data_IF_110588158207
#
_entry.id   IF_110588158207
#
_cell.length_a   1.000
_cell.length_b   1.000
_cell.length_c   1.000
_cell.angle_alpha   90.00
_cell.angle_beta   90.00
_cell.angle_gamma   90.00
#
_symmetry.space_group_name_H-M   'P 1'
#
loop_
_entity.id
_entity.type
_entity.pdbx_description
1 polymer ?
#
# COMPACT_ATOMS: atom_id res chain seq x y z
N UNK A 1 -19.97 -21.93 -17.92
CA UNK A 1 -18.32 -21.87 -18.12
C UNK A 1 -17.36 -20.64 -18.85
N UNK A 2 -17.90 -20.64 -20.41
CA UNK A 2 -17.31 -19.07 -21.13
C UNK A 2 -17.76 -17.71 -20.22
N UNK A 3 -18.66 -17.63 -20.09
CA UNK A 3 -18.91 -16.32 -19.39
C UNK A 3 -18.07 -15.90 -18.18
N UNK A 4 -17.81 -16.83 -17.33
CA UNK A 4 -16.92 -16.96 -16.56
C UNK A 4 -15.55 -16.56 -16.38
N UNK A 5 -14.97 -17.16 -17.61
CA UNK A 5 -13.25 -17.13 -18.04
C UNK A 5 -13.30 -15.76 -18.91
N UNK A 6 -14.22 -15.45 -20.05
CA UNK A 6 -14.36 -14.24 -20.25
C UNK A 6 -14.47 -12.91 -19.62
N UNK A 7 -15.14 -13.21 -18.16
CA UNK A 7 -15.35 -11.82 -16.73
C UNK A 7 -13.87 -11.95 -16.50
N UNK A 8 -13.10 -13.22 -16.38
CA UNK A 8 -12.48 -13.30 -15.65
C UNK A 8 -10.68 -12.43 -16.52
N UNK A 9 -11.10 -12.74 -17.90
CA UNK A 9 -9.84 -12.22 -18.95
C UNK A 9 -10.38 -10.54 -18.95
N UNK A 10 -11.38 -10.59 -18.91
CA UNK A 10 -11.77 -8.65 -18.64
C UNK A 10 -11.16 -7.98 -17.62
N UNK A 11 -11.71 -9.03 -16.79
CA UNK A 11 -10.76 -7.89 -15.23
C UNK A 11 -9.36 -7.99 -15.33
N UNK A 12 -8.42 -9.03 -15.73
CA UNK A 12 -7.14 -9.43 -15.65
C UNK A 12 -6.73 -8.36 -16.28
N UNK A 13 -7.62 -7.95 -17.93
CA UNK A 13 -6.60 -6.81 -18.97
C UNK A 13 -6.45 -5.52 -18.18
N UNK A 14 -8.01 -5.76 -17.39
CA UNK A 14 -8.27 -3.95 -16.76
C UNK A 14 -7.28 -3.66 -15.81
N UNK A 15 -6.90 -4.52 -14.69
CA UNK A 15 -5.86 -4.28 -13.75
C UNK A 15 -4.46 -4.93 -14.19
N UNK A 16 -4.09 -4.89 -15.36
CA UNK A 16 -2.87 -5.53 -16.13
C UNK A 16 -2.08 -6.44 -15.38
N UNK A 17 -2.92 -7.59 -14.95
CA UNK A 17 -2.76 -8.97 -14.36
C UNK A 17 -3.43 -10.30 -15.04
N UNK A 18 -2.77 -11.08 -14.73
CA UNK A 18 -3.08 -12.75 -15.03
C UNK A 18 -4.49 -12.77 -14.42
N UNK A 19 -5.17 -13.69 -15.49
CA UNK A 19 -6.53 -14.45 -15.06
C UNK A 19 -6.25 -15.41 -13.77
N UNK A 20 -5.08 -15.80 -13.42
CA UNK A 20 -4.68 -16.91 -12.90
C UNK A 20 -4.66 -15.93 -11.22
N UNK A 21 -4.20 -14.43 -11.57
CA UNK A 21 -3.88 -13.84 -10.22
C UNK A 21 -5.12 -12.67 -9.90
N UNK A 22 -5.66 -12.61 -11.21
CA UNK A 22 -6.92 -11.18 -10.55
C UNK A 22 -7.34 -11.35 -9.35
N UNK A 23 -8.29 -12.47 -8.77
CA UNK A 23 -8.88 -13.20 -7.76
C UNK A 23 -8.28 -12.46 -6.72
N UNK A 24 -7.30 -13.37 -6.58
CA UNK A 24 -6.10 -12.81 -5.72
C UNK A 24 -5.91 -11.25 -5.35
N UNK A 25 -5.76 -10.63 -6.64
CA UNK A 25 -5.64 -9.48 -6.08
C UNK A 25 -6.60 -8.59 -5.46
N UNK A 26 -7.58 -8.56 -6.43
CA UNK A 26 -9.17 -8.33 -6.00
C UNK A 26 -9.22 -8.38 -4.47
N UNK A 27 -9.23 -10.04 -3.86
CA UNK A 27 -9.58 -9.79 -2.82
C UNK A 27 -8.35 -9.10 -1.75
N UNK A 28 -7.21 -9.35 -1.82
CA UNK A 28 -5.92 -7.89 -1.50
C UNK A 28 -6.55 -6.72 -1.03
N UNK A 29 -7.04 -6.19 -2.12
CA UNK A 29 -7.31 -5.05 -2.38
C UNK A 29 -8.68 -4.68 -1.57
N UNK A 30 -9.63 -5.55 -1.29
CA UNK A 30 -10.95 -5.87 -0.61
C UNK A 30 -10.16 -5.46 0.88
N UNK A 31 -9.98 -6.67 1.12
CA UNK A 31 -9.04 -6.26 2.56
C UNK A 31 -8.50 -5.36 3.01
N UNK A 32 -7.65 -4.54 2.31
CA UNK A 32 -7.15 -3.07 2.32
C UNK A 32 -8.04 -2.16 2.99
N UNK A 33 -9.01 -2.35 1.70
CA UNK A 33 -10.31 -1.26 2.03
C UNK A 33 -10.63 -1.07 3.20
N UNK A 34 -11.35 -2.74 3.23
CA UNK A 34 -11.86 -3.15 4.77
C UNK A 34 -10.88 -2.54 5.98
N UNK A 35 -9.73 -3.06 6.49
CA UNK A 35 -9.18 -1.96 6.95
C UNK A 35 -9.03 -0.78 7.55
N UNK A 36 -8.63 -0.09 5.99
CA UNK A 36 -8.70 1.06 6.09
C UNK A 36 -10.06 1.79 6.51
N UNK A 37 -11.17 0.95 6.14
CA UNK A 37 -12.85 1.97 6.58
C UNK A 37 -12.61 1.64 7.75
N UNK A 38 -11.65 0.65 8.43
CA UNK A 38 -12.13 0.42 9.72
C UNK A 38 -11.27 1.09 11.06
N UNK A 39 -10.12 1.70 10.36
CA UNK A 39 -8.52 2.39 10.91
C UNK A 39 -9.97 3.63 10.86
N UNK A 40 -10.23 3.99 10.32
CA UNK A 40 -10.78 5.49 9.78
C UNK A 40 -12.32 5.30 10.74
N UNK A 41 -12.61 4.58 10.56
CA UNK A 41 -14.16 4.94 11.70
C UNK A 41 -13.47 4.70 13.10
N UNK A 42 -12.84 3.91 13.24
CA UNK A 42 -12.35 3.64 15.11
C UNK A 42 -11.55 5.37 15.24
N UNK A 43 -10.44 6.61 14.64
CA UNK A 43 -9.91 7.30 14.56
C UNK A 43 -10.98 8.46 14.75
N UNK A 44 -11.90 8.21 13.42
CA UNK A 44 -12.98 9.01 13.91
C UNK A 44 -13.64 9.41 14.98
N UNK A 45 -14.42 8.19 15.61
CA UNK A 45 -15.06 8.10 16.71
C UNK A 45 -14.17 8.87 17.83
N UNK A 46 -13.08 8.40 18.02
CA UNK A 46 -11.84 9.20 18.87
C UNK A 46 -11.98 10.58 18.85
N UNK A 47 -11.70 10.95 17.60
CA UNK A 47 -11.48 12.72 17.13
C UNK A 47 -12.30 13.35 17.77
N UNK A 48 -14.05 12.68 17.14
CA UNK A 48 -14.89 13.30 17.30
C UNK A 48 -15.01 13.92 18.49
N UNK A 49 -15.18 12.85 19.69
CA UNK A 49 -15.37 12.26 21.14
C UNK A 49 -14.14 13.62 21.40
N UNK A 50 -12.98 14.05 21.12
CA UNK A 50 -11.79 14.91 21.71
C UNK A 50 -12.69 16.30 21.03
N UNK A 51 -13.29 16.49 20.00
CA UNK A 51 -13.56 17.88 20.01
C UNK A 51 -14.55 18.46 20.70
N UNK A 52 -15.97 17.18 20.80
CA UNK A 52 -16.72 17.78 21.50
C UNK A 52 -16.47 17.75 23.14
N UNK A 53 -15.35 17.10 23.75
CA UNK A 53 -15.08 17.87 25.47
C UNK A 53 -14.29 18.98 24.97
N UNK A 54 -13.77 19.07 24.43
CA UNK A 54 -13.19 20.50 24.02
C UNK A 54 -14.15 21.44 24.28
N UNK A 55 -15.27 21.73 23.53
CA UNK A 55 -16.32 22.61 22.82
C UNK A 55 -17.25 22.52 24.42
N UNK A 56 -17.34 21.43 24.96
CA UNK A 56 -17.98 21.56 26.20
C UNK A 56 -17.50 22.39 27.36
N UNK A 57 -15.49 22.12 27.10
CA UNK A 57 -15.07 22.88 28.21
C UNK A 57 -14.51 24.18 27.60
N UNK A 58 -14.83 24.52 26.53
CA UNK A 58 -14.48 25.90 25.83
C UNK A 58 -16.28 27.06 26.08
N UNK A 59 -17.51 26.08 26.57
CA UNK A 59 -18.65 26.27 27.36
C UNK A 59 -18.51 26.10 28.82
N UNK A 60 -17.26 26.37 29.46
CA UNK A 60 -17.44 26.32 30.59
C UNK A 60 -18.68 25.29 31.72
N UNK A 61 -19.08 24.13 31.16
CA UNK A 61 -19.70 23.16 31.07
C UNK A 61 -19.02 21.95 32.05
N UNK A 62 -19.34 21.86 33.40
CA UNK A 62 -18.70 20.70 34.53
C UNK A 62 -16.78 20.87 34.02
N UNK A 63 -16.40 21.51 33.67
CA UNK A 63 -14.79 21.28 33.07
C UNK A 63 -14.36 20.32 34.20
N UNK A 64 -14.36 19.98 35.47
CA UNK A 64 -13.34 19.20 36.31
C UNK A 64 -13.86 17.82 35.60
N UNK A 65 -15.12 17.69 35.32
CA UNK A 65 -15.37 16.40 34.88
C UNK A 65 -15.05 16.13 33.08
N UNK A 66 -15.23 17.35 32.98
CA UNK A 66 -14.71 16.82 31.15
C UNK A 66 -13.29 16.60 31.26
N UNK A 67 -12.54 17.51 32.32
CA UNK A 67 -11.20 17.54 31.63
C UNK A 67 -10.81 15.90 32.49
N UNK A 68 -11.06 15.45 33.26
CA UNK A 68 -10.64 13.90 33.98
C UNK A 68 -11.47 13.13 32.43
N UNK A 69 -12.38 13.12 31.52
CA UNK A 69 -13.04 12.48 30.48
C UNK A 69 -11.92 12.77 29.35
N UNK A 70 -11.11 14.34 29.03
CA UNK A 70 -10.25 14.04 28.39
C UNK A 70 -8.95 13.48 28.26
N UNK A 71 -8.10 13.64 29.45
CA UNK A 71 -7.20 13.11 29.60
C UNK A 71 -7.83 11.61 29.73
N UNK A 72 -8.23 10.89 29.92
CA UNK A 72 -8.93 9.62 29.79
C UNK A 72 -8.40 9.31 28.27
N UNK A 73 -9.02 9.99 27.20
CA UNK A 73 -8.93 9.82 25.66
C UNK A 73 -7.59 10.42 25.24
N UNK A 74 -6.91 11.48 25.92
CA UNK A 74 -5.59 11.50 25.21
C UNK A 74 -5.11 9.87 25.44
N UNK A 75 -4.98 9.11 26.47
CA UNK A 75 -4.18 8.14 26.59
C UNK A 75 -4.73 6.88 25.70
N UNK A 76 -6.17 7.45 25.65
CA UNK A 76 -6.84 6.09 24.45
C UNK A 76 -5.97 6.31 23.26
N UNK A 77 -6.07 7.43 22.95
CA UNK A 77 -5.94 8.14 21.39
C UNK A 77 -4.26 7.77 21.81
N UNK A 78 -3.65 8.16 22.39
CA UNK A 78 -1.78 7.53 22.52
C UNK A 78 -1.21 6.27 22.15
N UNK A 79 -2.49 5.65 22.81
CA UNK A 79 -2.62 4.04 22.62
C UNK A 79 -3.07 3.23 21.28
N UNK A 80 -3.88 4.40 20.46
CA UNK A 80 -4.14 3.72 19.60
C UNK A 80 -3.39 3.11 18.32
N UNK A 81 -3.04 1.87 18.17
CA UNK A 81 -2.69 0.78 17.63
C UNK A 81 -3.44 -0.05 16.73
N UNK A 82 -3.56 -0.44 15.84
CA UNK A 82 -4.91 -1.22 14.81
C UNK A 82 -4.00 -2.24 14.02
N UNK A 83 -3.50 -3.30 14.73
CA UNK A 83 -2.76 -4.32 13.48
C UNK A 83 -3.32 -4.73 12.44
N UNK A 84 -3.37 -4.83 11.22
CA UNK A 84 -3.71 -5.43 9.98
C UNK A 84 -4.37 -6.17 10.18
N UNK A 85 -3.67 -7.62 10.85
CA UNK A 85 -4.79 -8.67 10.88
C UNK A 85 -5.11 -8.91 12.65
N UNK A 86 -5.26 -8.10 12.86
CA UNK A 86 -6.61 -8.36 14.52
C UNK A 86 -7.90 -7.58 13.41
N UNK A 87 -7.84 -7.75 12.27
CA UNK A 87 -9.15 -6.96 11.56
C UNK A 87 -9.43 -7.85 10.57
N UNK A 88 -8.39 -8.49 9.32
CA UNK A 88 -8.31 -9.05 8.56
C UNK A 88 -7.87 -10.89 8.61
N UNK A 89 -8.52 -11.47 8.40
CA UNK A 89 -8.04 -13.10 7.95
C UNK A 89 -6.85 -13.12 7.48
N UNK A 90 -5.86 -13.71 8.43
CA UNK A 90 -4.41 -13.61 8.09
C UNK A 90 -4.31 -15.46 7.46
N UNK A 91 -5.11 -16.75 7.73
CA UNK A 91 -5.61 -17.52 7.09
C UNK A 91 -6.12 -17.52 5.45
N UNK A 92 -6.49 -16.69 5.07
CA UNK A 92 -7.28 -16.37 4.17
C UNK A 92 -6.75 -17.16 2.55
N UNK A 93 -7.37 -17.56 1.90
CA UNK A 93 -6.74 -18.19 0.66
C UNK A 93 -6.12 -17.42 -0.04
N UNK A 94 -6.23 -16.37 -0.21
CA UNK A 94 -5.64 -15.53 -1.00
C UNK A 94 -4.10 -15.19 -0.19
N UNK A 95 -4.02 -15.01 0.69
CA UNK A 95 -2.49 -14.88 1.20
C UNK A 95 -1.67 -15.78 1.09
N UNK A 96 -1.77 -17.11 0.74
CA UNK A 96 -1.02 -18.32 0.43
C UNK A 96 -0.55 -18.03 -1.11
N UNK A 97 -1.16 -17.61 -1.98
CA UNK A 97 -0.65 -17.21 -3.28
C UNK A 97 0.08 -16.19 -3.24
N UNK A 98 1.92 -16.86 -3.25
CA UNK A 98 2.78 -15.75 -3.40
C UNK A 98 2.88 -15.51 -4.94
N UNK A 99 2.32 -15.98 -5.97
CA UNK A 99 2.33 -15.79 -7.67
C UNK A 99 3.16 -16.80 -7.92
N UNK A 100 2.71 -17.60 -9.23
CA UNK A 100 3.71 -17.97 -9.83
C UNK A 100 4.87 -16.99 -10.28
N UNK A 101 6.42 -16.81 -10.49
CA UNK A 101 7.03 -16.32 -11.49
C UNK A 101 6.36 -16.45 -12.84
N UNK A 102 6.39 -15.84 -13.42
CA UNK A 102 5.58 -16.06 -14.37
C UNK A 102 6.13 -16.31 -15.67
N UNK A 103 6.34 -16.99 -16.93
CA UNK A 103 7.30 -17.84 -16.94
C UNK A 103 7.70 -16.57 -18.07
N UNK A 104 7.36 -15.83 -18.21
CA UNK A 104 8.34 -14.89 -19.12
C UNK A 104 9.51 -13.60 -17.71
N UNK A 105 9.31 -14.20 -16.85
CA UNK A 105 10.10 -14.01 -15.84
C UNK A 105 10.95 -15.45 -15.74
N UNK A 106 10.88 -16.27 -15.97
CA UNK A 106 11.45 -17.28 -15.49
C UNK A 106 12.03 -17.56 -17.08
N UNK A 107 11.99 -17.00 -18.29
CA UNK A 107 12.36 -16.84 -19.26
C UNK A 107 13.34 -16.11 -19.22
N UNK A 108 13.07 -14.88 -18.64
CA UNK A 108 14.21 -13.96 -18.54
C UNK A 108 15.46 -14.28 -17.63
N UNK A 109 15.29 -15.40 -17.06
CA UNK A 109 16.43 -16.08 -16.23
C UNK A 109 17.36 -16.87 -17.42
N UNK A 110 16.78 -17.39 -18.45
CA UNK A 110 17.24 -18.19 -19.23
C UNK A 110 18.46 -17.39 -20.59
N UNK A 111 17.98 -16.02 -20.06
CA UNK A 111 18.40 -15.26 -21.25
C UNK A 111 19.83 -14.92 -21.50
N UNK A 112 20.37 -15.72 -22.47
CA UNK A 112 22.12 -14.99 -22.93
C UNK A 112 22.23 -13.65 -22.83
N UNK A 113 23.20 -13.09 -22.27
CA UNK A 113 22.96 -11.48 -21.79
C UNK A 113 22.57 -11.20 -20.56
N UNK A 114 22.21 -11.62 -19.48
CA UNK A 114 22.19 -10.87 -18.27
C UNK A 114 23.23 -10.07 -17.78
N UNK A 115 22.70 -8.66 -17.52
CA UNK A 115 24.05 -7.96 -17.40
C UNK A 115 24.29 -8.77 -15.43
N UNK A 116 25.98 -9.06 -15.86
CA UNK A 116 26.25 -9.67 -14.72
C UNK A 116 26.24 -8.27 -13.42
N UNK A 117 25.28 -8.82 -12.59
CA UNK A 117 25.41 -7.83 -10.98
C UNK A 117 26.80 -7.22 -10.86
N UNK A 118 27.47 -6.36 -10.61
CA UNK A 118 28.59 -6.75 -10.11
C UNK A 118 28.20 -7.06 -8.51
N UNK A 119 29.45 -7.60 -7.77
CA UNK A 119 29.44 -7.62 -6.71
C UNK A 119 29.13 -6.49 -5.76
N UNK A 120 28.15 -6.72 -4.98
CA UNK A 120 28.07 -5.46 -4.17
C UNK A 120 28.92 -5.19 -2.59
N UNK A 121 30.14 -4.66 -3.21
CA UNK A 121 30.78 -4.40 -2.08
C UNK A 121 30.70 -3.04 -1.90
N UNK A 122 29.96 -3.43 -0.67
CA UNK A 122 28.90 -2.19 0.11
C UNK A 122 30.41 -1.27 0.21
N UNK A 123 29.97 -0.20 -0.31
CA UNK A 123 30.43 1.18 0.17
C UNK A 123 29.61 1.91 -0.46
N UNK A 124 29.16 2.99 0.34
CA UNK A 124 28.76 4.46 0.20
C UNK A 124 27.65 4.61 -1.40
N UNK A 125 26.85 5.19 -1.62
CA UNK A 125 26.52 6.13 -2.82
C UNK A 125 26.69 7.10 -2.53
N UNK A 126 27.73 7.60 -3.71
CA UNK A 126 28.44 9.12 -3.71
C UNK A 126 27.29 9.47 -4.88
N UNK A 127 26.63 10.29 -4.76
CA UNK A 127 25.65 10.69 -5.66
C UNK A 127 26.19 11.99 -7.03
N UNK A 128 26.89 10.81 -7.60
CA UNK A 128 27.68 11.80 -8.47
C UNK A 128 26.60 11.81 -9.85
N UNK A 129 26.30 13.14 -10.23
CA UNK A 129 25.19 13.93 -10.86
C UNK A 129 25.88 13.92 -12.53
N UNK A 130 25.51 12.51 -13.29
CA UNK A 130 25.50 12.09 -14.68
C UNK A 130 25.04 13.34 -15.64
N UNK A 131 25.91 14.61 -15.82
CA UNK A 131 25.82 15.56 -16.98
C UNK A 131 24.97 14.87 -18.07
N UNK A 132 23.69 15.00 -18.72
CA UNK A 132 23.12 14.68 -19.51
C UNK A 132 23.86 15.34 -21.41
N UNK A 133 24.93 14.76 -21.79
CA UNK A 133 25.95 15.12 -23.10
C UNK A 133 24.50 15.76 -24.03
N UNK A 134 24.96 17.18 -24.67
CA UNK A 134 24.26 17.47 -25.61
C UNK A 134 24.80 17.05 -27.48
N UNK A 135 24.11 16.43 -28.01
CA UNK A 135 24.30 15.74 -29.45
C UNK A 135 24.27 17.11 -29.99
N UNK A 136 25.82 17.90 -30.88
CA UNK A 136 25.98 18.76 -31.52
C UNK A 136 26.20 18.17 -33.19
N UNK A 137 25.84 19.49 -34.20
CA UNK A 137 25.19 19.26 -35.21
C UNK A 137 25.18 17.97 -36.21
N UNK A 138 24.50 18.08 -37.13
CA UNK A 138 24.73 17.17 -38.78
C UNK A 138 25.26 18.62 -39.57
N UNK A 139 26.80 18.43 -39.98
CA UNK A 139 26.96 19.12 -41.32
C UNK A 139 27.70 17.70 -41.82
N UNK A 140 27.85 17.69 -42.93
CA UNK A 140 27.51 17.89 -44.89
C UNK A 140 27.61 17.38 -45.63
N UNK A 141 26.86 17.29 -46.77
CA UNK A 141 27.90 16.88 -48.13
C UNK A 141 27.60 15.72 -48.50
N UNK A 142 27.18 15.16 -49.81
CA UNK A 142 27.08 16.34 -51.23
C UNK A 142 25.93 17.26 -52.01
#
# INVERSE_FOLDING_TARGET
>A
MKLYQDGLSARAKLWGTSTNSIEYRERMVKDLSTFQDHYHEKITTLTDRQLFLQDKIKQGKSVYKTNKQLVKLEKELAQFNIKYFSVIDEFASHYRYKGHTSDDTKELELRPNKRITPPSTGISRSHDHIKKARSAPLIKED
#
